data_IF_404659510339
#
_entry.id   IF_404659510339
#
_cell.length_a   1.000
_cell.length_b   1.000
_cell.length_c   1.000
_cell.angle_alpha   90.00
_cell.angle_beta   90.00
_cell.angle_gamma   90.00
#
_symmetry.space_group_name_H-M   'P 1'
#
loop_
_entity.id
_entity.type
_entity.pdbx_description
1 polymer ?
#
# COMPACT_ATOMS: atom_id res chain seq x y z
N UNK A 1 40.72 1.19 -23.72
CA UNK A 1 40.24 -0.13 -24.54
C UNK A 1 39.21 0.01 -23.05
N UNK A 2 38.03 -0.41 -22.93
CA UNK A 2 37.17 -0.78 -21.50
C UNK A 2 36.83 -2.58 -21.99
N UNK A 3 37.44 -3.64 -21.81
CA UNK A 3 37.10 -4.65 -21.95
C UNK A 3 35.51 -5.14 -20.83
N UNK A 4 34.49 -5.74 -21.01
CA UNK A 4 33.71 -6.09 -20.39
C UNK A 4 33.90 -7.40 -19.45
N UNK A 5 33.28 -7.19 -18.22
CA UNK A 5 33.30 -8.39 -17.14
C UNK A 5 33.12 -9.54 -17.99
N UNK A 6 32.19 -9.79 -18.56
CA UNK A 6 32.08 -11.04 -19.57
C UNK A 6 32.73 -11.20 -20.45
N UNK A 7 33.46 -10.60 -21.49
CA UNK A 7 35.18 -11.10 -22.21
C UNK A 7 36.05 -11.49 -21.52
N UNK A 8 36.03 -10.84 -19.66
CA UNK A 8 37.04 -11.71 -18.78
C UNK A 8 36.61 -12.45 -18.39
N UNK A 9 35.18 -13.10 -18.63
CA UNK A 9 35.02 -14.42 -17.53
C UNK A 9 34.86 -13.71 -16.14
N UNK A 10 34.82 -12.52 -15.53
CA UNK A 10 34.27 -11.89 -14.21
C UNK A 10 33.23 -11.60 -13.82
N UNK A 11 32.91 -11.85 -12.69
CA UNK A 11 31.71 -11.34 -11.99
C UNK A 11 31.85 -9.92 -11.66
N UNK A 12 30.76 -9.47 -11.04
CA UNK A 12 30.82 -8.11 -10.03
C UNK A 12 31.28 -8.11 -8.83
N UNK A 13 31.59 -9.58 -8.68
CA UNK A 13 32.15 -9.68 -7.23
C UNK A 13 33.90 -9.10 -7.13
N UNK A 14 34.39 -9.27 -8.53
CA UNK A 14 36.02 -9.25 -8.86
C UNK A 14 36.33 -7.53 -9.82
N UNK A 15 35.79 -6.51 -9.63
CA UNK A 15 36.05 -5.52 -9.81
C UNK A 15 36.69 -4.77 -9.71
N UNK A 16 38.19 -4.79 -10.42
CA UNK A 16 38.86 -3.63 -10.44
C UNK A 16 38.91 -2.58 -9.39
N UNK A 17 39.95 -1.89 -8.79
CA UNK A 17 40.23 -0.82 -8.47
C UNK A 17 39.18 0.29 -8.89
N UNK A 18 39.54 0.71 -10.53
CA UNK A 18 39.44 1.25 -11.28
C UNK A 18 37.67 1.60 -11.36
N UNK A 19 37.13 -0.16 -11.97
CA UNK A 19 36.02 -0.38 -12.34
C UNK A 19 35.28 0.70 -11.39
N UNK A 20 35.41 0.18 -10.17
CA UNK A 20 34.86 0.62 -8.81
C UNK A 20 34.91 1.77 -8.51
N UNK A 21 35.58 2.49 -8.62
CA UNK A 21 36.05 4.19 -8.30
C UNK A 21 34.98 4.82 -9.27
N UNK A 22 35.14 4.22 -10.77
CA UNK A 22 33.98 4.67 -11.86
C UNK A 22 32.18 4.66 -11.44
N UNK A 23 32.58 3.33 -11.13
CA UNK A 23 31.26 3.33 -10.19
C UNK A 23 30.75 4.12 -9.01
N UNK A 24 31.59 4.36 -8.55
CA UNK A 24 31.22 5.44 -6.85
C UNK A 24 31.10 6.68 -6.86
N UNK A 25 31.51 7.43 -8.24
CA UNK A 25 31.41 8.47 -8.85
C UNK A 25 30.07 8.23 -9.98
N UNK A 26 29.55 7.42 -10.16
CA UNK A 26 28.22 7.37 -10.84
C UNK A 26 27.40 7.17 -9.70
N UNK A 27 27.41 6.19 -8.50
CA UNK A 27 26.75 6.27 -7.47
C UNK A 27 26.33 7.47 -6.92
N UNK A 28 27.57 8.67 -6.71
CA UNK A 28 27.65 10.15 -5.99
C UNK A 28 26.70 10.68 -6.86
N UNK A 29 27.60 10.85 -7.78
CA UNK A 29 27.21 12.03 -8.90
C UNK A 29 26.34 12.25 -10.08
N UNK A 30 25.83 11.13 -10.35
CA UNK A 30 24.86 9.92 -11.17
C UNK A 30 23.49 11.05 -10.79
N UNK A 31 23.02 10.44 -12.15
CA UNK A 31 21.20 11.40 -11.83
C UNK A 31 20.66 9.97 -12.71
N UNK A 32 19.43 9.73 -11.85
CA UNK A 32 18.12 9.04 -12.34
C UNK A 32 18.23 7.60 -12.22
N UNK A 33 18.24 6.30 -13.09
CA UNK A 33 18.18 5.50 -13.15
C UNK A 33 19.61 4.89 -12.65
N UNK A 34 20.47 5.52 -13.41
CA UNK A 34 22.04 4.93 -13.93
C UNK A 34 22.59 4.99 -12.38
N UNK A 35 22.25 6.36 -11.35
CA UNK A 35 22.78 6.27 -10.32
C UNK A 35 22.31 5.08 -9.45
N UNK A 36 20.85 4.83 -9.21
CA UNK A 36 20.45 3.30 -8.55
C UNK A 36 20.82 1.98 -9.38
N UNK A 37 21.06 2.07 -10.51
CA UNK A 37 22.17 0.83 -11.06
C UNK A 37 23.22 1.04 -10.64
N UNK A 38 24.21 1.88 -10.60
CA UNK A 38 25.48 1.86 -10.16
C UNK A 38 25.60 1.54 -8.49
N UNK A 39 24.85 2.28 -7.87
CA UNK A 39 24.81 1.83 -6.33
C UNK A 39 24.34 0.21 -6.11
N UNK A 40 23.41 -0.02 -6.89
CA UNK A 40 22.99 -1.83 -6.66
C UNK A 40 24.48 -2.68 -6.81
N UNK A 41 25.30 -1.92 -8.06
CA UNK A 41 26.30 -2.94 -8.71
C UNK A 41 27.48 -2.51 -7.69
N UNK A 42 27.68 -1.75 -6.90
CA UNK A 42 28.59 -1.71 -5.66
C UNK A 42 27.79 -2.21 -4.69
N UNK A 43 27.05 -2.29 -4.10
CA UNK A 43 26.32 -3.06 -2.79
C UNK A 43 26.68 -4.89 -3.27
N UNK A 44 26.68 -5.31 -4.20
CA UNK A 44 26.77 -6.45 -4.60
C UNK A 44 28.07 -7.41 -4.96
N UNK A 45 28.87 -5.90 -5.21
CA UNK A 45 30.20 -6.11 -5.27
C UNK A 45 31.36 -6.05 -4.04
N UNK A 46 30.93 -5.47 -2.98
CA UNK A 46 31.17 -5.39 -1.64
C UNK A 46 30.65 -6.53 -0.67
N UNK A 47 29.61 -7.00 -1.03
CA UNK A 47 29.76 -8.33 -0.31
C UNK A 47 29.03 -8.23 1.08
N UNK A 48 27.41 -7.33 0.69
CA UNK A 48 26.62 -7.51 1.24
C UNK A 48 27.13 -6.50 2.55
N UNK A 49 26.81 -5.24 2.79
CA UNK A 49 26.26 -4.26 4.02
C UNK A 49 24.51 -4.13 3.50
N UNK A 50 24.45 -3.94 4.88
CA UNK A 50 23.17 -3.53 4.90
C UNK A 50 22.19 -2.21 4.12
N UNK A 51 21.70 -2.69 3.41
CA UNK A 51 20.13 -1.84 2.75
C UNK A 51 19.75 -1.03 4.11
N UNK A 52 20.40 0.18 3.95
CA UNK A 52 20.25 1.33 5.32
C UNK A 52 18.53 1.98 3.69
N UNK A 53 17.71 0.86 3.87
CA UNK A 53 16.35 1.69 3.41
C UNK A 53 16.20 2.16 4.95
N UNK A 54 15.90 3.54 4.90
CA UNK A 54 15.81 4.74 5.70
C UNK A 54 14.16 4.86 6.40
N UNK A 55 13.35 3.90 5.90
CA UNK A 55 12.25 3.51 6.23
C UNK A 55 11.93 1.80 5.61
N UNK A 56 12.85 0.49 6.10
CA UNK A 56 12.20 0.13 6.44
C UNK A 56 11.56 -0.60 8.06
N UNK A 57 10.73 -1.05 8.23
CA UNK A 57 10.93 -1.65 9.86
C UNK A 57 11.74 -2.58 10.10
N UNK A 58 12.63 -2.78 10.61
CA UNK A 58 13.50 -3.40 10.81
C UNK A 58 12.43 -4.67 11.65
N UNK A 59 12.01 -5.56 11.72
CA UNK A 59 11.33 -7.07 12.13
C UNK A 59 12.56 -7.67 13.05
N UNK A 60 12.37 -7.25 14.79
CA UNK A 60 13.27 -7.70 15.30
C UNK A 60 13.68 -8.88 15.47
N UNK A 61 14.26 -9.81 15.00
CA UNK A 61 15.06 -11.11 15.13
C UNK A 61 15.87 -11.35 16.05
N UNK A 62 15.17 -11.89 17.24
CA UNK A 62 14.81 -12.55 18.06
C UNK A 62 14.48 -14.11 18.86
N UNK A 63 14.62 -15.18 18.43
CA UNK A 63 14.09 -16.79 18.44
C UNK A 63 13.18 -16.95 17.89
N UNK A 64 13.11 -17.50 16.44
CA UNK A 64 12.36 -17.84 15.68
C UNK A 64 12.02 -18.84 16.68
N UNK A 65 10.79 -19.17 17.15
CA UNK A 65 9.60 -19.79 17.25
C UNK A 65 8.51 -19.61 16.75
N UNK A 66 8.81 -19.53 14.62
CA UNK A 66 6.94 -19.26 14.52
C UNK A 66 6.10 -19.75 14.66
N UNK A 67 5.19 -19.64 16.01
CA UNK A 67 3.91 -20.27 16.16
C UNK A 67 3.38 -18.62 15.50
N UNK A 68 2.97 -19.09 14.24
CA UNK A 68 1.89 -17.80 13.43
C UNK A 68 1.09 -17.09 14.85
N UNK A 69 1.56 -15.93 15.74
CA UNK A 69 0.42 -14.90 15.99
C UNK A 69 -0.49 -14.52 14.81
N UNK A 70 -1.76 -14.79 14.73
CA UNK A 70 -2.51 -14.31 13.58
C UNK A 70 -2.57 -12.67 13.89
N UNK A 71 -1.82 -11.99 13.46
CA UNK A 71 -1.90 -10.73 13.61
C UNK A 71 -3.00 -10.80 12.78
N UNK A 72 -4.49 -10.32 12.92
CA UNK A 72 -5.24 -9.58 12.23
C UNK A 72 -4.64 -8.91 11.15
N UNK A 73 -5.43 -8.92 9.91
CA UNK A 73 -4.46 -8.18 9.06
C UNK A 73 -5.42 -6.45 8.84
N UNK A 74 -5.41 -5.95 9.94
CA UNK A 74 -5.86 -4.46 9.99
C UNK A 74 -5.22 -3.82 8.53
N UNK A 75 -5.95 -4.12 7.69
CA UNK A 75 -5.71 -3.38 6.15
C UNK A 75 -4.60 -1.72 6.85
N UNK A 76 -3.78 -1.42 5.65
CA UNK A 76 -3.03 0.38 6.59
C UNK A 76 -4.27 0.64 6.23
N UNK A 77 -4.54 1.58 7.82
CA UNK A 77 -5.46 2.40 7.89
C UNK A 77 -4.72 3.70 8.01
N UNK A 78 -4.70 4.20 6.97
CA UNK A 78 -4.38 5.63 6.31
C UNK A 78 -4.54 6.28 7.83
N UNK A 79 -3.42 6.74 8.88
CA UNK A 79 -4.09 7.69 9.75
C UNK A 79 -4.32 8.89 9.51
N UNK A 80 -5.34 9.06 8.61
CA UNK A 80 -5.56 10.30 8.21
C UNK A 80 -6.82 11.10 8.65
N UNK A 81 -7.34 10.02 9.57
CA UNK A 81 -8.58 10.45 10.53
C UNK A 81 -10.22 10.24 9.52
N UNK A 82 -10.10 9.59 8.60
CA UNK A 82 -10.96 8.66 7.83
C UNK A 82 -11.24 7.33 8.50
N UNK A 83 -12.02 7.08 9.46
CA UNK A 83 -12.30 6.01 9.75
C UNK A 83 -13.72 5.11 9.51
N UNK A 84 -14.06 4.03 9.13
CA UNK A 84 -15.41 3.60 8.39
C UNK A 84 -15.43 2.13 9.14
N UNK A 85 -16.76 2.08 9.46
CA UNK A 85 -17.22 0.83 9.68
C UNK A 85 -18.60 0.00 9.10
N UNK A 86 -18.69 -1.22 8.63
CA UNK A 86 -19.97 -1.28 7.72
C UNK A 86 -20.09 -2.22 8.34
N UNK A 87 -21.64 -2.52 9.01
CA UNK A 87 -22.20 -3.78 9.43
C UNK A 87 -23.80 -3.57 9.63
N UNK A 88 -24.59 -5.02 9.55
CA UNK A 88 -23.48 -6.17 9.41
C UNK A 88 -23.23 -6.47 8.09
N UNK A 89 -22.32 -7.44 8.23
CA UNK A 89 -22.16 -7.75 6.82
C UNK A 89 -21.78 -9.41 6.91
N UNK A 90 -22.80 -10.03 6.37
CA UNK A 90 -23.29 -9.67 5.41
C UNK A 90 -24.93 -9.16 5.46
N UNK A 91 -25.77 -8.18 4.44
CA UNK A 91 -26.33 -7.63 5.03
C UNK A 91 -27.56 -8.13 3.93
N UNK A 92 -28.95 -8.03 4.56
CA UNK A 92 -30.20 -8.28 4.27
C UNK A 92 -31.11 -7.49 3.56
N UNK A 93 -30.87 -6.54 4.38
CA UNK A 93 -32.44 -5.37 3.79
C UNK A 93 -31.65 -3.48 4.20
N UNK A 94 -30.91 -3.92 5.23
CA UNK A 94 -29.93 -2.02 5.41
C UNK A 94 -28.64 -2.85 5.54
N UNK A 95 -27.99 -1.83 5.62
CA UNK A 95 -26.37 -2.14 6.58
C UNK A 95 -26.70 -0.10 7.08
N UNK A 96 -25.42 -0.32 8.01
CA UNK A 96 -25.05 0.53 8.94
C UNK A 96 -23.81 1.31 8.82
N UNK A 97 -23.77 2.41 8.69
CA UNK A 97 -22.22 2.74 8.20
C UNK A 97 -21.81 3.69 9.30
N UNK A 98 -21.14 2.91 10.23
CA UNK A 98 -20.73 4.13 11.08
C UNK A 98 -19.09 4.78 10.51
N UNK A 99 -19.03 6.25 10.62
CA UNK A 99 -17.95 6.79 10.15
C UNK A 99 -17.92 8.19 11.06
N UNK A 100 -16.17 8.10 11.18
CA UNK A 100 -15.48 9.46 11.94
C UNK A 100 -14.80 10.27 10.50
N UNK A 101 -14.91 11.22 10.08
CA UNK A 101 -14.28 11.73 9.15
C UNK A 101 -13.31 12.77 9.69
N UNK A 102 -12.03 13.03 8.93
CA UNK A 102 -10.54 14.15 9.21
C UNK A 102 -11.80 15.32 9.37
N UNK A 103 -11.10 15.85 10.69
CA UNK A 103 -11.22 17.39 11.58
C UNK A 103 -11.45 18.70 10.38
N UNK A 104 -10.82 18.71 9.33
CA UNK A 104 -11.20 19.44 8.07
C UNK A 104 -12.02 19.50 7.17
N UNK A 105 -12.92 17.90 7.14
CA UNK A 105 -13.52 17.53 5.99
C UNK A 105 -15.22 17.71 7.11
N UNK A 106 -16.24 17.97 6.43
CA UNK A 106 -17.72 17.82 7.12
C UNK A 106 -18.35 16.89 5.86
N UNK A 107 -17.86 16.68 4.91
CA UNK A 107 -19.18 15.80 4.14
C UNK A 107 -18.28 14.75 3.54
N UNK A 108 -18.93 13.31 3.09
CA UNK A 108 -18.33 12.47 2.49
C UNK A 108 -19.50 11.96 1.93
N UNK A 109 -19.13 11.16 0.60
CA UNK A 109 -19.31 10.58 -0.57
C UNK A 109 -19.01 9.03 -0.36
N UNK A 110 -19.87 7.90 0.40
CA UNK A 110 -20.70 6.74 0.11
C UNK A 110 -20.88 6.33 -1.48
N UNK A 111 -19.91 5.63 -1.83
CA UNK A 111 -20.59 4.96 -2.95
C UNK A 111 -20.56 3.66 -3.63
N UNK A 112 -21.53 2.85 -3.66
CA UNK A 112 -21.34 1.39 -4.46
C UNK A 112 -21.22 0.75 -5.71
N UNK A 113 -20.41 0.30 -5.53
CA UNK A 113 -20.21 -0.62 -7.14
C UNK A 113 -19.81 -2.18 -7.08
N UNK A 114 -20.88 -2.74 -8.01
CA UNK A 114 -20.56 -3.96 -8.44
C UNK A 114 -19.49 -4.67 -8.93
N UNK A 115 -18.92 -5.62 -9.47
CA UNK A 115 -17.94 -6.65 -9.70
C UNK A 115 -17.38 -5.91 -10.98
N UNK A 116 -18.55 -5.23 -11.78
CA UNK A 116 -18.07 -4.83 -13.12
C UNK A 116 -17.47 -3.18 -12.85
N UNK A 117 -17.62 -2.77 -11.70
CA UNK A 117 -17.21 -1.25 -11.56
C UNK A 117 -18.31 -0.44 -11.57
N UNK A 118 -19.43 -0.62 -12.06
CA UNK A 118 -20.90 -0.02 -12.24
C UNK A 118 -21.45 0.67 -11.00
N UNK A 119 -21.08 1.63 -10.71
CA UNK A 119 -21.91 2.35 -9.53
C UNK A 119 -23.25 2.17 -9.24
N UNK A 120 -23.84 1.14 -8.16
CA UNK A 120 -25.46 0.63 -8.06
C UNK A 120 -26.09 1.45 -7.16
N UNK A 121 -25.27 2.51 -6.12
CA UNK A 121 -25.79 3.37 -5.05
C UNK A 121 -24.63 4.29 -4.85
N UNK A 122 -24.84 5.60 -4.72
CA UNK A 122 -24.44 6.78 -4.00
C UNK A 122 -25.24 7.91 -3.18
N UNK A 123 -24.54 8.09 -2.22
CA UNK A 123 -24.90 8.90 -0.75
C UNK A 123 -24.09 9.42 0.05
N UNK A 124 -24.57 10.52 -0.25
CA UNK A 124 -23.51 11.80 1.05
C UNK A 124 -23.84 11.92 2.06
N UNK A 125 -23.02 11.71 3.01
CA UNK A 125 -22.70 12.06 4.79
C UNK A 125 -22.78 13.39 4.97
N UNK A 126 -23.25 13.70 5.68
CA UNK A 126 -22.67 15.04 6.54
C UNK A 126 -22.12 14.99 7.81
N UNK A 127 -21.16 15.98 8.10
CA UNK A 127 -20.92 15.92 10.18
C UNK A 127 -19.41 15.29 9.83
N UNK A 128 -18.93 15.84 11.24
CA UNK A 128 -17.63 14.83 11.43
C UNK A 128 -17.79 13.57 11.58
N UNK A 129 -18.93 12.92 12.41
CA UNK A 129 -18.84 12.11 13.00
C UNK A 129 -20.51 11.05 12.87
N UNK A 130 -20.63 10.29 12.92
CA UNK A 130 -22.26 9.61 12.58
C UNK A 130 -22.07 8.26 12.80
N UNK A 131 -23.72 7.72 12.14
CA UNK A 131 -24.30 6.53 11.35
C UNK A 131 -24.97 6.72 10.20
N UNK A 132 -24.60 5.94 9.31
CA UNK A 132 -25.55 6.54 8.19
C UNK A 132 -26.47 5.01 7.55
N UNK A 133 -27.74 4.58 7.63
CA UNK A 133 -28.47 3.61 7.65
C UNK A 133 -28.49 3.46 5.77
N UNK A 134 -28.27 2.89 5.09
CA UNK A 134 -28.25 2.45 3.56
C UNK A 134 -29.36 0.92 3.66
N UNK A 135 -30.57 1.76 2.82
CA UNK A 135 -31.26 0.48 2.05
C UNK A 135 -30.88 -0.32 1.13
N UNK A 136 -31.08 -1.58 1.06
CA UNK A 136 -30.70 -2.62 -0.03
C UNK A 136 -31.63 -2.70 -0.43
N UNK A 137 -33.08 -2.97 -0.81
CA UNK A 137 -34.10 -3.51 -0.99
C UNK A 137 -34.05 -3.74 -2.60
N UNK A 138 -33.76 -2.49 -3.29
CA UNK A 138 -33.52 -2.61 -4.29
C UNK A 138 -32.15 -3.04 -5.28
N UNK A 139 -31.27 -3.72 -4.18
CA UNK A 139 -29.98 -4.27 -4.56
C UNK A 139 -29.80 -5.54 -5.08
N UNK A 140 -29.85 -6.46 -5.74
CA UNK A 140 -29.44 -8.07 -6.24
C UNK A 140 -28.66 -8.52 -4.96
N UNK A 141 -28.57 -9.47 -4.91
CA UNK A 141 -27.85 -10.25 -3.94
C UNK A 141 -26.65 -10.38 -4.71
N UNK A 142 -25.67 -10.47 -3.95
CA UNK A 142 -23.80 -10.31 -4.67
C UNK A 142 -22.98 -9.87 -3.91
N UNK A 143 -21.78 -10.13 -4.43
CA UNK A 143 -20.58 -9.30 -4.05
C UNK A 143 -20.54 -7.85 -4.37
N UNK A 144 -20.22 -6.78 -3.72
CA UNK A 144 -20.11 -5.19 -3.95
C UNK A 144 -19.06 -4.93 -3.31
N UNK A 145 -18.29 -3.94 -3.81
CA UNK A 145 -17.02 -3.10 -3.40
C UNK A 145 -17.74 -1.36 -2.81
N UNK A 146 -17.81 -1.27 -1.39
CA UNK A 146 -18.05 0.38 -1.08
C UNK A 146 -16.49 1.08 -1.57
N UNK A 147 -16.46 2.28 -1.85
CA UNK A 147 -15.89 3.58 -1.41
C UNK A 147 -16.53 4.55 -0.79
N UNK A 148 -15.62 4.79 0.44
CA UNK A 148 -16.47 6.28 1.05
C UNK A 148 -15.05 7.44 0.84
N UNK A 149 -15.36 8.18 0.37
CA UNK A 149 -14.60 9.51 -0.03
C UNK A 149 -14.53 11.07 0.61
N UNK A 150 -13.67 11.42 1.52
CA UNK A 150 -13.68 12.77 2.34
C UNK A 150 -12.55 13.36 2.06
N UNK A 151 -12.60 14.53 1.04
CA UNK A 151 -11.48 15.25 0.60
C UNK A 151 -10.76 14.42 -0.22
N UNK A 152 -9.56 13.99 0.50
CA UNK A 152 -8.05 13.12 -0.58
C UNK A 152 -8.41 11.82 0.43
N UNK A 153 -9.15 11.55 1.18
CA UNK A 153 -9.11 10.73 2.31
C UNK A 153 -10.08 9.31 1.27
N UNK A 154 -9.61 8.19 1.18
CA UNK A 154 -10.07 6.99 0.49
C UNK A 154 -10.54 5.99 1.52
N UNK A 155 -11.43 5.54 1.98
CA UNK A 155 -11.09 4.20 1.98
C UNK A 155 -12.28 3.47 1.50
N UNK A 156 -11.86 1.74 1.09
CA UNK A 156 -12.73 1.15 0.32
C UNK A 156 -12.62 -0.45 0.76
N UNK A 157 -14.22 -1.01 0.79
CA UNK A 157 -14.22 -2.19 1.19
C UNK A 157 -14.75 -3.05 0.73
N UNK A 158 -15.14 -4.67 0.90
CA UNK A 158 -16.16 -5.28 0.57
C UNK A 158 -17.68 -5.66 1.36
N UNK A 159 -18.79 -5.88 0.61
CA UNK A 159 -20.09 -5.73 1.36
C UNK A 159 -20.43 -6.74 0.93
N UNK A 160 -21.18 -7.65 1.24
CA UNK A 160 -21.71 -8.86 0.64
C UNK A 160 -23.80 -8.81 1.39
N UNK A 161 -24.29 -8.34 -0.03
CA UNK A 161 -25.74 -8.36 0.29
C UNK A 161 -26.23 -9.65 0.08
N UNK A 162 -27.37 -9.98 0.81
CA UNK A 162 -28.02 -11.44 0.34
C UNK A 162 -29.42 -11.44 0.17
#
# INVERSE_FOLDING_TARGET
MHESLHETQRSVKQLTDYEKAMLEDMAENGVGGSQLMARSILDESRGTPTIIISSCPTIPTYGATARGESEEITEPTSDRGLKVEVSPNPATSSVEISYVLPEKEKTATFVLTNTLGVNVLTTEFEGNNGVATINLDNIPSGIYFYTVRSGDDVMTGKLVVE
#
